data_IF_143055646072
#
_entry.id   IF_143055646072
#
_cell.length_a   1.000
_cell.length_b   1.000
_cell.length_c   1.000
_cell.angle_alpha   90.00
_cell.angle_beta   90.00
_cell.angle_gamma   90.00
#
_symmetry.space_group_name_H-M   'P 1'
#
loop_
_entity.id
_entity.type
_entity.pdbx_description
1 polymer ?
#
# COMPACT_ATOMS: atom_id res chain seq x y z
N UNK A 1 -64.41 -65.53 -10.42
CA UNK A 1 -62.94 -65.31 -10.59
C UNK A 1 -62.84 -64.17 -11.33
N UNK A 2 -62.27 -63.25 -10.39
CA UNK A 2 -62.12 -61.50 -10.87
C UNK A 2 -60.50 -61.21 -10.54
N UNK A 3 -59.31 -61.79 -10.54
CA UNK A 3 -58.17 -61.73 -10.21
C UNK A 3 -57.94 -59.98 -10.22
N UNK A 4 -57.60 -59.51 -9.82
CA UNK A 4 -57.13 -58.04 -9.01
C UNK A 4 -55.95 -58.19 -9.23
N UNK A 5 -55.13 -57.17 -10.49
CA UNK A 5 -53.75 -56.82 -10.71
C UNK A 5 -53.83 -55.49 -9.69
N UNK A 6 -52.72 -55.75 -8.68
CA UNK A 6 -51.73 -54.89 -7.95
C UNK A 6 -50.77 -54.34 -8.77
N UNK A 7 -50.73 -53.03 -9.16
CA UNK A 7 -49.85 -51.96 -9.60
C UNK A 7 -48.74 -51.74 -8.61
N UNK A 8 -47.41 -52.35 -8.16
CA UNK A 8 -46.40 -51.45 -6.93
C UNK A 8 -45.94 -50.66 -8.08
N UNK A 9 -45.92 -49.38 -7.43
CA UNK A 9 -45.34 -47.84 -8.06
C UNK A 9 -43.90 -48.25 -7.41
N UNK A 10 -43.08 -48.29 -7.65
CA UNK A 10 -41.77 -48.01 -7.09
C UNK A 10 -41.06 -46.76 -7.35
N UNK A 11 -41.33 -45.82 -5.65
CA UNK A 11 -40.66 -45.07 -5.59
C UNK A 11 -39.06 -44.99 -5.98
N UNK A 12 -38.48 -44.48 -6.75
CA UNK A 12 -36.76 -44.39 -6.86
C UNK A 12 -36.66 -42.65 -6.22
N UNK A 13 -36.39 -42.44 -5.35
CA UNK A 13 -36.11 -41.66 -3.93
C UNK A 13 -34.46 -41.86 -4.76
N UNK A 14 -34.39 -40.51 -5.66
CA UNK A 14 -33.29 -39.53 -6.56
C UNK A 14 -32.64 -38.60 -5.24
N UNK A 15 -31.43 -39.23 -4.79
CA UNK A 15 -30.07 -38.38 -3.99
C UNK A 15 -30.11 -37.83 -5.45
N UNK A 16 -30.54 -36.26 -5.51
CA UNK A 16 -30.47 -35.13 -5.94
C UNK A 16 -29.36 -34.58 -5.05
N UNK A 17 -27.92 -34.70 -5.63
CA UNK A 17 -26.49 -33.97 -4.80
C UNK A 17 -26.78 -32.47 -5.69
N UNK A 18 -26.96 -31.33 -4.64
CA UNK A 18 -27.01 -29.97 -4.96
C UNK A 18 -26.48 -29.76 -6.14
N UNK A 19 -26.95 -29.16 -7.20
CA UNK A 19 -26.21 -28.49 -8.52
C UNK A 19 -25.28 -27.70 -8.01
N UNK A 20 -23.98 -27.29 -8.99
CA UNK A 20 -22.91 -26.34 -8.47
C UNK A 20 -23.43 -24.70 -8.23
N UNK A 21 -24.81 -24.35 -8.76
CA UNK A 21 -25.26 -23.47 -9.47
C UNK A 21 -26.40 -23.41 -7.59
N UNK A 22 -26.29 -24.35 -6.60
CA UNK A 22 -27.76 -23.63 -5.40
C UNK A 22 -26.36 -24.14 -4.29
N UNK A 23 -24.79 -24.26 -4.53
CA UNK A 23 -23.89 -23.75 -3.65
C UNK A 23 -23.24 -22.19 -3.61
N UNK A 24 -23.73 -21.81 -4.69
CA UNK A 24 -23.30 -20.47 -5.33
C UNK A 24 -24.60 -19.52 -4.64
N UNK A 25 -25.77 -20.05 -4.30
CA UNK A 25 -26.40 -18.99 -3.60
C UNK A 25 -26.65 -18.47 -1.84
N UNK A 26 -25.53 -19.33 -1.22
CA UNK A 26 -25.32 -19.68 0.03
C UNK A 26 -23.71 -18.88 1.09
N UNK A 27 -23.30 -18.53 -0.71
CA UNK A 27 -22.17 -17.02 -0.13
C UNK A 27 -22.56 -16.17 0.12
N UNK A 28 -22.33 -16.06 1.55
CA UNK A 28 -23.06 -14.57 2.35
C UNK A 28 -21.38 -13.21 2.17
N UNK A 29 -21.17 -13.63 0.40
CA UNK A 29 -20.57 -12.60 -0.29
C UNK A 29 -21.11 -11.05 -0.45
N UNK A 30 -22.19 -10.92 0.26
CA UNK A 30 -22.50 -9.69 0.02
C UNK A 30 -22.43 -8.86 1.30
N UNK A 31 -21.69 -9.58 2.27
CA UNK A 31 -20.88 -8.63 3.87
C UNK A 31 -20.02 -8.32 3.90
N UNK A 32 -19.05 -8.15 2.64
CA UNK A 32 -17.85 -7.09 2.27
C UNK A 32 -17.98 -6.19 1.49
N UNK A 33 -19.03 -5.44 1.48
CA UNK A 33 -18.56 -3.75 0.68
C UNK A 33 -17.55 -3.22 2.00
N UNK A 34 -16.65 -3.80 1.47
CA UNK A 34 -15.24 -3.38 2.31
C UNK A 34 -15.19 -2.15 3.14
N UNK A 35 -15.44 -2.00 4.16
CA UNK A 35 -15.85 -0.62 4.83
C UNK A 35 -14.53 -0.03 4.85
N UNK A 36 -15.09 1.03 4.66
CA UNK A 36 -13.98 2.67 3.49
C UNK A 36 -13.38 3.30 5.48
N UNK A 37 -14.27 3.07 6.08
CA UNK A 37 -14.63 4.05 7.43
C UNK A 37 -14.02 3.61 8.83
N UNK A 38 -13.84 4.32 9.73
CA UNK A 38 -13.49 3.31 11.13
C UNK A 38 -15.39 3.16 11.42
N UNK A 39 -15.20 2.18 12.38
CA UNK A 39 -16.66 1.11 13.17
C UNK A 39 -17.14 2.44 14.77
N UNK A 40 -18.24 2.82 14.54
CA UNK A 40 -18.60 3.00 15.89
C UNK A 40 -18.45 4.93 15.89
N UNK A 41 -17.70 5.33 14.90
CA UNK A 41 -17.43 6.60 14.93
C UNK A 41 -18.22 8.06 15.27
N UNK A 42 -18.54 8.21 16.37
CA UNK A 42 -19.83 9.65 16.43
C UNK A 42 -19.21 11.21 16.61
N UNK A 43 -17.50 11.09 17.07
CA UNK A 43 -17.62 12.57 17.38
C UNK A 43 -16.14 12.49 16.79
N UNK A 44 -15.68 12.72 15.29
CA UNK A 44 -14.87 12.55 14.53
C UNK A 44 -13.73 13.59 14.78
N UNK A 45 -13.81 14.92 15.51
CA UNK A 45 -12.65 16.05 15.67
C UNK A 45 -11.92 14.82 16.68
N UNK A 46 -12.46 14.24 17.77
CA UNK A 46 -11.60 14.09 19.01
C UNK A 46 -11.43 12.73 18.62
N UNK A 47 -11.73 11.53 17.97
CA UNK A 47 -11.14 10.73 16.98
C UNK A 47 -9.94 10.97 16.15
N UNK A 48 -10.16 12.12 15.77
CA UNK A 48 -8.99 12.57 14.66
C UNK A 48 -7.32 13.32 15.58
N UNK A 49 -8.13 13.92 16.82
CA UNK A 49 -6.81 14.37 17.58
C UNK A 49 -6.58 12.70 18.24
N UNK A 50 -6.92 12.18 18.57
CA UNK A 50 -6.82 10.65 19.42
C UNK A 50 -5.89 9.79 18.24
N UNK A 51 -6.25 9.55 17.20
CA UNK A 51 -5.24 9.12 16.11
C UNK A 51 -4.22 9.84 15.80
N UNK A 52 -3.72 11.00 15.51
CA UNK A 52 -2.86 11.79 15.56
C UNK A 52 -1.70 11.63 16.79
N UNK A 53 -2.44 12.02 17.59
CA UNK A 53 -1.60 11.95 19.03
C UNK A 53 -1.00 10.70 19.24
N UNK A 54 -1.82 9.39 19.50
CA UNK A 54 -1.33 8.30 19.55
C UNK A 54 0.28 7.69 18.46
N UNK A 55 -1.03 8.62 17.00
CA UNK A 55 0.76 7.79 15.94
C UNK A 55 2.07 8.74 16.15
N UNK A 56 1.48 10.14 16.71
CA UNK A 56 2.98 10.86 17.03
C UNK A 56 3.94 10.36 18.24
N UNK A 57 3.09 9.64 19.01
CA UNK A 57 4.09 9.20 20.28
C UNK A 57 3.91 7.60 19.82
N UNK A 58 3.54 6.84 19.48
CA UNK A 58 3.51 5.65 18.51
C UNK A 58 5.20 5.11 17.95
N UNK A 59 5.69 4.12 19.25
CA UNK A 59 6.62 3.86 18.73
C UNK A 59 6.23 1.87 18.86
N UNK A 60 5.39 1.10 18.51
CA UNK A 60 5.03 0.37 18.67
C UNK A 60 4.35 -0.18 17.53
N UNK A 61 4.27 -1.70 16.59
CA UNK A 61 3.80 -2.37 15.64
C UNK A 61 4.98 -1.96 14.41
N UNK A 62 6.51 -2.28 14.65
CA UNK A 62 7.60 -2.20 14.34
C UNK A 62 8.59 -3.63 14.49
N UNK A 63 7.87 -4.30 15.28
CA UNK A 63 8.95 -5.64 15.42
C UNK A 63 8.10 -6.40 14.99
N UNK A 64 9.27 -7.50 14.25
CA UNK A 64 8.58 -8.72 13.35
C UNK A 64 8.28 -9.78 14.23
N UNK A 65 7.65 -10.87 14.30
CA UNK A 65 7.11 -12.18 14.78
C UNK A 65 8.94 -12.96 14.82
N UNK A 66 9.07 -13.42 15.84
CA UNK A 66 10.36 -13.86 16.24
C UNK A 66 10.89 -15.73 15.43
N UNK A 67 9.68 -15.85 14.83
CA UNK A 67 9.88 -17.08 13.88
C UNK A 67 10.60 -17.31 12.91
N UNK A 68 11.48 -18.09 13.47
CA UNK A 68 12.71 -18.92 12.55
C UNK A 68 12.29 -19.14 11.00
N UNK A 69 12.80 -18.80 10.15
CA UNK A 69 12.86 -19.85 9.29
C UNK A 69 14.96 -20.08 8.31
N UNK A 70 15.42 -20.60 8.58
CA UNK A 70 16.94 -20.56 8.40
C UNK A 70 16.93 -20.39 6.68
N UNK A 71 18.38 -19.21 6.43
CA UNK A 71 18.99 -18.92 5.07
C UNK A 71 18.41 -20.07 4.01
N UNK A 72 17.78 -19.68 3.08
CA UNK A 72 18.16 -21.02 1.99
C UNK A 72 19.03 -20.26 0.90
N UNK A 73 19.57 -21.48 -0.02
CA UNK A 73 20.46 -21.21 -1.08
C UNK A 73 21.48 -20.18 -1.28
N UNK A 74 22.62 -20.35 0.07
CA UNK A 74 23.30 -18.84 -0.20
C UNK A 74 24.12 -19.08 -1.57
N UNK A 75 24.42 -17.55 -2.09
CA UNK A 75 24.86 -16.99 -3.03
C UNK A 75 24.06 -16.98 -4.37
N UNK A 76 22.83 -17.26 -4.06
CA UNK A 76 21.60 -17.34 -5.22
C UNK A 76 21.48 -15.43 -5.15
N UNK A 77 20.70 -15.72 -6.50
CA UNK A 77 20.37 -14.05 -6.81
C UNK A 77 18.51 -14.21 -6.58
N UNK A 78 17.95 -13.08 -6.04
CA UNK A 78 16.75 -12.58 -6.43
C UNK A 78 16.65 -11.04 -7.20
N UNK A 79 15.23 -11.46 -8.06
CA UNK A 79 15.10 -10.17 -8.66
C UNK A 79 14.19 -9.08 -8.27
N UNK A 80 14.29 -7.67 -7.72
CA UNK A 80 13.08 -6.09 -7.60
C UNK A 80 13.15 -5.86 -8.45
N UNK A 81 11.72 -5.58 -8.69
CA UNK A 81 11.20 -5.52 -10.06
C UNK A 81 10.28 -3.92 -9.64
N UNK A 82 11.01 -2.44 -10.08
CA UNK A 82 10.13 -1.48 -9.15
C UNK A 82 9.07 -1.34 -10.52
N UNK A 83 8.17 -0.48 -10.14
CA UNK A 83 7.31 -0.14 -10.60
C UNK A 83 7.97 0.89 -11.78
N UNK A 84 8.68 2.12 -10.68
CA UNK A 84 9.24 3.19 -11.13
C UNK A 84 10.71 3.05 -10.23
N UNK A 85 11.39 3.04 -10.91
CA UNK A 85 13.27 3.57 -9.81
C UNK A 85 13.23 4.96 -9.84
N UNK A 86 12.48 6.00 -10.40
CA UNK A 86 12.85 7.05 -10.10
C UNK A 86 11.96 7.59 -8.34
N UNK A 87 10.73 6.94 -8.06
CA UNK A 87 10.09 6.65 -7.46
C UNK A 87 10.90 6.65 -5.87
N UNK A 88 10.93 7.94 -5.19
CA UNK A 88 11.97 8.03 -4.15
C UNK A 88 11.67 7.00 -2.72
N UNK A 89 10.62 6.56 -2.77
CA UNK A 89 9.66 5.17 -1.94
C UNK A 89 9.95 4.22 -2.46
N UNK A 90 10.17 3.40 -3.47
CA UNK A 90 10.35 2.39 -4.14
C UNK A 90 11.54 2.06 -4.35
N UNK A 91 12.00 2.93 -4.83
CA UNK A 91 13.83 2.83 -4.42
C UNK A 91 14.43 2.72 -3.55
N UNK A 92 13.68 3.65 -1.97
CA UNK A 92 14.31 3.16 -0.71
C UNK A 92 13.84 1.67 -0.58
N UNK A 93 12.75 0.97 -0.63
CA UNK A 93 12.25 -0.15 -0.41
C UNK A 93 13.74 -1.35 -1.72
N UNK A 94 13.64 -1.10 -2.48
CA UNK A 94 15.05 -1.33 -3.74
C UNK A 94 16.35 -1.53 -2.94
N UNK A 95 16.41 -0.40 -2.17
CA UNK A 95 17.64 -0.62 -1.33
C UNK A 95 17.98 -1.27 -0.24
N UNK A 96 16.77 -1.31 0.56
CA UNK A 96 16.24 -2.04 1.55
C UNK A 96 16.43 -3.24 1.42
N UNK A 97 15.65 -3.85 0.28
CA UNK A 97 16.12 -5.32 -0.39
C UNK A 97 17.20 -5.80 -0.51
N UNK A 98 18.05 -4.90 -1.19
CA UNK A 98 19.34 -5.08 -1.30
C UNK A 98 20.17 -5.44 0.08
N UNK A 99 20.25 -4.51 0.97
CA UNK A 99 20.85 -4.61 2.52
C UNK A 99 20.38 -5.87 2.54
N UNK A 100 18.98 -5.92 2.83
CA UNK A 100 19.00 -7.49 3.57
C UNK A 100 19.15 -8.86 2.75
N UNK A 101 19.66 -8.86 1.39
CA UNK A 101 19.43 -9.76 0.37
C UNK A 101 20.94 -9.88 0.86
N UNK A 102 21.62 -9.17 1.00
CA UNK A 102 23.16 -9.28 1.27
C UNK A 102 23.39 -9.83 2.71
N UNK A 103 22.70 -9.38 3.64
CA UNK A 103 22.44 -9.87 5.45
C UNK A 103 22.14 -11.36 5.06
N UNK A 104 21.48 -11.55 4.18
CA UNK A 104 20.96 -13.30 4.31
C UNK A 104 21.83 -14.44 3.00
N UNK A 105 22.67 -13.12 2.61
CA UNK A 105 23.68 -13.96 1.94
C UNK A 105 23.36 -14.45 0.43
N UNK A 106 22.00 -13.59 0.02
CA UNK A 106 21.87 -13.68 -1.66
C UNK A 106 23.08 -12.24 -2.20
N UNK A 107 22.31 -12.70 -3.53
CA UNK A 107 22.65 -11.13 -4.71
C UNK A 107 21.30 -10.40 -5.07
N UNK A 108 21.04 -9.12 -5.14
CA UNK A 108 20.01 -8.27 -6.00
C UNK A 108 20.20 -7.86 -7.41
N UNK A 109 19.05 -8.32 -8.41
CA UNK A 109 19.22 -7.91 -10.31
C UNK A 109 18.04 -6.82 -10.01
N UNK A 110 18.02 -5.40 -9.91
CA UNK A 110 17.24 -4.32 -10.09
C UNK A 110 16.68 -4.45 -11.31
N UNK A 111 15.25 -4.54 -11.58
CA UNK A 111 15.03 -3.99 -12.67
C UNK A 111 13.52 -2.94 -13.04
N UNK A 112 13.42 -2.38 -13.87
CA UNK A 112 13.16 -0.99 -13.52
C UNK A 112 11.89 -1.14 -14.70
N UNK A 113 10.30 -1.08 -13.89
CA UNK A 113 9.06 -0.86 -14.67
C UNK A 113 8.80 0.07 -15.28
N UNK A 114 9.31 1.14 -15.35
CA UNK A 114 9.40 2.22 -16.49
C UNK A 114 8.53 3.34 -16.45
N UNK A 115 7.75 3.21 -15.09
CA UNK A 115 6.14 3.98 -14.52
C UNK A 115 4.98 3.72 -15.29
N UNK A 116 5.35 2.74 -16.08
CA UNK A 116 4.10 1.73 -16.91
C UNK A 116 3.93 0.73 -17.25
N UNK A 117 2.66 -0.11 -17.70
CA UNK A 117 2.22 -1.60 -17.31
C UNK A 117 3.41 -2.28 -18.78
N UNK A 118 3.66 -1.85 -19.69
CA UNK A 118 4.38 -2.26 -21.28
C UNK A 118 6.18 -2.14 -19.94
N UNK A 119 6.85 -1.53 -19.52
CA UNK A 119 7.69 -1.97 -18.89
C UNK A 119 7.65 -2.42 -17.58
N UNK A 120 6.88 -2.22 -17.19
CA UNK A 120 6.65 -3.72 -15.67
C UNK A 120 6.60 -5.13 -16.28
N UNK A 121 5.91 -5.33 -17.37
CA UNK A 121 5.95 -6.90 -18.22
C UNK A 121 7.51 -6.84 -18.74
N UNK A 122 8.10 -6.11 -19.27
CA UNK A 122 9.03 -6.39 -20.23
C UNK A 122 10.54 -6.71 -18.75
N UNK A 123 10.33 -5.95 -18.18
CA UNK A 123 11.28 -6.24 -16.65
C UNK A 123 10.59 -7.73 -15.82
N UNK A 124 9.43 -8.13 -15.94
CA UNK A 124 9.19 -9.37 -15.69
C UNK A 124 9.84 -10.17 -16.18
N UNK A 125 9.33 -10.18 -17.72
CA UNK A 125 9.75 -10.99 -18.59
C UNK A 125 11.73 -11.57 -18.40
N UNK A 126 12.04 -10.16 -17.92
CA UNK A 126 13.57 -10.38 -17.94
C UNK A 126 13.70 -11.10 -16.75
N UNK A 127 13.47 -10.80 -16.11
CA UNK A 127 13.45 -11.49 -14.15
C UNK A 127 12.98 -13.28 -14.46
N UNK A 128 12.25 -13.42 -15.40
CA UNK A 128 11.78 -14.96 -15.31
C UNK A 128 12.84 -15.43 -16.34
N UNK A 129 13.61 -14.78 -17.46
CA UNK A 129 14.16 -15.10 -18.01
C UNK A 129 15.71 -15.50 -17.32
N UNK A 130 16.15 -14.67 -16.26
CA UNK A 130 17.49 -14.64 -15.59
C UNK A 130 16.89 -15.81 -14.34
N UNK A 131 15.84 -16.52 -14.25
CA UNK A 131 15.54 -17.89 -13.48
C UNK A 131 16.10 -17.59 -12.27
N UNK A 132 16.12 -16.55 -11.58
CA UNK A 132 16.60 -15.84 -9.81
C UNK A 132 15.96 -17.14 -8.95
N UNK A 133 16.01 -16.74 -7.88
CA UNK A 133 15.30 -17.76 -6.76
C UNK A 133 13.95 -17.22 -6.45
N UNK A 134 13.59 -16.29 -6.37
CA UNK A 134 12.47 -15.65 -6.58
C UNK A 134 12.18 -13.82 -6.79
N UNK A 135 11.18 -13.63 -6.98
CA UNK A 135 11.02 -12.15 -7.59
C UNK A 135 9.88 -11.36 -6.52
N UNK A 136 11.26 -10.35 -6.32
CA UNK A 136 9.75 -9.07 -5.00
C UNK A 136 9.80 -8.08 -6.35
N UNK A 137 7.74 -7.78 -6.57
CA UNK A 137 7.06 -7.05 -6.98
C UNK A 137 7.28 -5.63 -6.58
N UNK A 138 7.72 -4.34 -6.58
CA UNK A 138 8.01 -2.86 -6.09
C UNK A 138 6.87 -1.72 -6.00
N UNK A 139 6.06 -2.00 -6.23
CA UNK A 139 4.93 -0.87 -6.32
C UNK A 139 3.90 -1.03 -7.47
N UNK A 140 3.51 -1.73 -7.93
CA UNK A 140 2.44 -2.15 -8.79
C UNK A 140 1.34 -3.05 -8.62
N UNK A 141 0.60 -3.44 -9.38
CA UNK A 141 -0.54 -4.45 -9.21
C UNK A 141 0.21 -5.61 -9.55
N UNK A 142 -0.24 -6.79 -8.96
CA UNK A 142 -0.15 -7.72 -9.35
C UNK A 142 -1.27 -8.44 -10.59
N UNK A 143 -2.33 -7.96 -10.60
CA UNK A 143 -3.32 -8.50 -11.17
C UNK A 143 -2.78 -8.20 -12.76
N UNK A 144 -2.21 -6.86 -12.68
CA UNK A 144 -2.04 -6.58 -14.39
C UNK A 144 -1.29 -6.95 -14.77
N UNK A 145 -0.51 -7.76 -13.52
CA UNK A 145 0.99 -8.42 -14.75
C UNK A 145 0.57 -10.22 -14.47
N UNK A 146 -0.56 -10.60 -13.94
CA UNK A 146 -0.77 -12.13 -13.62
C UNK A 146 -0.29 -12.90 -14.91
N UNK A 147 -0.20 -12.59 -16.19
CA UNK A 147 0.08 -13.64 -16.70
C UNK A 147 1.42 -13.83 -17.22
N UNK A 148 2.18 -12.96 -16.13
CA UNK A 148 3.74 -12.90 -16.15
C UNK A 148 4.42 -13.83 -15.33
N UNK A 149 3.24 -13.27 -14.13
CA UNK A 149 3.07 -14.09 -12.84
C UNK A 149 2.78 -15.44 -12.77
N UNK A 150 1.99 -15.63 -13.28
CA UNK A 150 1.64 -16.89 -13.74
C UNK A 150 2.86 -17.85 -13.96
N UNK A 151 3.80 -17.46 -15.19
CA UNK A 151 4.31 -18.41 -16.16
C UNK A 151 6.21 -17.84 -15.12
N UNK A 152 6.26 -16.93 -14.01
CA UNK A 152 7.18 -17.52 -13.05
C UNK A 152 6.80 -18.78 -12.30
N UNK A 153 5.65 -18.92 -11.74
CA UNK A 153 4.89 -19.51 -11.45
C UNK A 153 5.61 -21.05 -11.78
N UNK A 154 4.96 -21.56 -13.48
CA UNK A 154 4.97 -22.31 -13.97
C UNK A 154 6.98 -22.84 -14.18
N UNK A 155 7.52 -21.44 -14.07
CA UNK A 155 8.76 -21.79 -13.66
C UNK A 155 9.35 -22.16 -12.45
N UNK A 156 8.49 -22.23 -11.19
CA UNK A 156 9.09 -22.44 -9.90
C UNK A 156 9.61 -21.43 -9.37
N UNK A 157 9.58 -20.23 -9.73
CA UNK A 157 9.87 -18.61 -9.00
C UNK A 157 9.12 -18.39 -8.20
N UNK A 158 9.00 -17.91 -7.12
CA UNK A 158 7.84 -17.42 -6.16
C UNK A 158 7.90 -16.04 -6.01
N UNK A 159 6.87 -15.32 -5.95
CA UNK A 159 7.07 -14.00 -6.63
C UNK A 159 6.46 -13.43 -4.72
N UNK A 160 6.78 -12.53 -4.11
CA UNK A 160 6.34 -11.61 -3.08
C UNK A 160 6.30 -9.81 -3.70
N UNK A 161 5.40 -9.47 -2.98
CA UNK A 161 4.56 -8.42 -3.50
C UNK A 161 5.27 -7.21 -2.21
N UNK A 162 5.72 -6.13 -2.51
CA UNK A 162 5.59 -4.81 -2.23
C UNK A 162 4.42 -3.94 -2.66
N UNK A 163 3.21 -3.07 -2.08
CA UNK A 163 1.84 -3.21 -2.94
C UNK A 163 1.63 -3.41 -4.02
N UNK A 164 1.69 -4.96 -3.85
CA UNK A 164 1.22 -5.32 -5.23
C UNK A 164 -0.44 -5.70 -5.06
N UNK A 165 -0.94 -5.14 -4.18
CA UNK A 165 -2.32 -5.11 -4.16
C UNK A 165 -2.88 -4.37 -3.05
N UNK A 166 -4.54 -4.22 -2.90
CA UNK A 166 -4.93 -3.23 -2.06
C UNK A 166 -5.01 -3.65 -0.53
N UNK A 167 -4.56 -5.29 -0.05
CA UNK A 167 -4.56 -5.53 1.27
C UNK A 167 -3.26 -6.00 1.66
N UNK A 168 -2.80 -5.98 2.72
CA UNK A 168 -1.52 -6.87 3.35
C UNK A 168 -1.65 -8.34 2.99
N UNK A 169 -0.78 -9.47 2.95
CA UNK A 169 -1.08 -10.64 3.18
C UNK A 169 -1.24 -11.04 1.70
N UNK A 170 -1.87 -12.59 1.65
CA UNK A 170 -1.98 -14.09 0.46
C UNK A 170 -2.29 -13.30 -0.44
N UNK A 171 -2.28 -13.11 -1.75
CA UNK A 171 -2.87 -13.23 -2.76
C UNK A 171 -2.67 -14.45 -3.71
N UNK A 172 -3.56 -15.42 -3.66
CA UNK A 172 -3.40 -16.53 -4.72
C UNK A 172 -3.73 -16.69 -5.71
N UNK A 173 -4.91 -15.65 -5.71
CA UNK A 173 -5.83 -15.22 -7.22
C UNK A 173 -4.23 -14.72 -8.25
N UNK A 174 -3.52 -13.80 -7.72
CA UNK A 174 -2.82 -13.08 -8.73
C UNK A 174 -0.96 -14.11 -8.76
N UNK A 175 -1.25 -15.06 -7.92
CA UNK A 175 -0.14 -15.60 -8.02
C UNK A 175 0.98 -15.04 -7.16
N UNK A 176 0.53 -14.34 -6.20
CA UNK A 176 2.07 -13.67 -5.36
C UNK A 176 1.77 -14.37 -3.46
N UNK A 177 2.61 -14.73 -3.45
CA UNK A 177 2.91 -15.09 -1.88
C UNK A 177 2.23 -14.78 -0.80
N UNK A 178 2.76 -13.39 -0.95
CA UNK A 178 2.54 -12.46 -0.15
C UNK A 178 2.52 -11.23 -0.13
N UNK A 179 1.66 -10.34 -0.17
CA UNK A 179 1.71 -8.65 -0.47
C UNK A 179 2.19 -7.94 0.93
N UNK A 180 3.46 -7.09 1.39
CA UNK A 180 3.55 -6.38 2.26
C UNK A 180 3.20 -5.19 1.76
N UNK A 181 2.68 -4.66 3.39
CA UNK A 181 2.68 -3.02 2.98
C UNK A 181 1.62 -2.91 4.44
N UNK A 182 1.82 -1.32 4.64
CA UNK A 182 1.06 -1.22 6.39
C UNK A 182 -0.50 -1.09 6.10
N UNK A 183 -1.14 -1.48 6.68
CA UNK A 183 -2.50 -1.51 6.56
C UNK A 183 -2.90 -0.24 5.87
N UNK A 184 -3.59 0.10 4.82
CA UNK A 184 -3.98 1.33 3.80
C UNK A 184 -4.73 1.93 4.40
N UNK A 185 -5.60 1.00 4.76
CA UNK A 185 -7.03 2.25 5.43
C UNK A 185 -6.51 3.08 7.00
N UNK A 186 -5.75 1.98 7.76
CA UNK A 186 -5.15 3.02 8.72
C UNK A 186 -4.20 4.46 8.85
N UNK A 187 -3.46 3.77 6.98
CA UNK A 187 -2.88 5.63 6.62
C UNK A 187 -3.84 6.04 6.07
N UNK A 188 -5.07 5.72 5.38
CA UNK A 188 -6.13 6.54 4.85
C UNK A 188 -6.26 7.49 6.02
N UNK A 189 -7.00 6.68 6.97
CA UNK A 189 -7.57 7.68 8.24
C UNK A 189 -6.42 8.57 8.66
N UNK A 190 -5.02 8.46 8.80
CA UNK A 190 -4.47 8.82 9.49
C UNK A 190 -4.16 10.07 9.29
N UNK A 191 -3.95 10.23 7.75
CA UNK A 191 -4.24 11.40 6.43
C UNK A 191 -5.10 12.16 7.02
N UNK A 192 -6.42 11.72 6.22
CA UNK A 192 -7.41 12.38 6.86
C UNK A 192 -8.01 13.14 8.39
N UNK A 193 -7.20 12.15 9.23
CA UNK A 193 -6.98 12.53 10.72
C UNK A 193 -6.60 14.07 11.08
N UNK A 194 -5.39 13.72 10.30
CA UNK A 194 -4.57 14.91 10.54
C UNK A 194 -5.41 16.49 9.61
N UNK A 195 -5.55 16.15 8.69
CA UNK A 195 -6.43 17.35 8.03
C UNK A 195 -7.41 17.66 9.07
N UNK A 196 -8.44 17.22 9.70
CA UNK A 196 -9.58 17.00 10.15
C UNK A 196 -9.11 18.07 11.51
N UNK A 197 -8.41 16.98 12.55
CA UNK A 197 -7.74 17.92 13.22
C UNK A 197 -6.99 19.19 13.62
N UNK A 198 -6.01 19.52 12.59
CA UNK A 198 -5.65 20.62 12.15
C UNK A 198 -6.54 21.90 11.71
N UNK A 199 -7.49 21.66 11.10
CA UNK A 199 -8.29 22.32 10.66
C UNK A 199 -9.43 23.06 11.95
N UNK A 200 -9.66 21.90 13.15
CA UNK A 200 -10.73 22.15 14.13
C UNK A 200 -11.68 21.58 13.65
N UNK A 201 -12.01 20.87 12.71
CA UNK A 201 -12.99 20.11 11.72
C UNK A 201 -13.56 20.61 11.10
N UNK A 202 -13.09 21.80 10.41
CA UNK A 202 -13.35 22.36 8.99
C UNK A 202 -12.43 22.58 8.08
N UNK A 203 -11.95 21.31 7.24
CA UNK A 203 -11.00 21.14 6.67
C UNK A 203 -12.12 21.10 5.03
N UNK A 204 -11.99 21.90 4.19
CA UNK A 204 -12.25 21.79 3.20
C UNK A 204 -10.64 21.19 1.99
N UNK A 205 -11.22 19.94 1.21
CA UNK A 205 -10.14 18.43 1.20
C UNK A 205 -10.16 18.62 -0.50
N UNK A 206 -9.94 18.76 -0.94
CA UNK A 206 -9.11 17.83 -2.21
C UNK A 206 -8.70 16.52 -2.10
N UNK A 207 -9.10 15.57 -2.41
CA UNK A 207 -8.55 13.95 -2.47
C UNK A 207 -7.92 13.81 -4.20
N UNK A 208 -6.42 13.28 -3.78
CA UNK A 208 -5.86 13.05 -5.54
C UNK A 208 -5.49 11.39 -5.17
N UNK A 209 -5.61 11.04 -6.03
CA UNK A 209 -5.70 9.29 -6.59
C UNK A 209 -4.80 8.91 -7.90
N UNK A 210 -5.03 7.84 -7.86
CA UNK A 210 -4.26 7.48 -9.29
C UNK A 210 -5.13 5.90 -9.47
N UNK A 211 -5.91 6.10 -10.50
CA UNK A 211 -6.74 4.88 -10.80
C UNK A 211 -6.00 3.58 -11.41
N UNK A 212 -4.72 3.77 -11.75
CA UNK A 212 -3.85 2.90 -12.08
C UNK A 212 -3.51 1.53 -11.25
N UNK A 213 -3.69 1.69 -9.77
CA UNK A 213 -3.38 1.17 -8.46
C UNK A 213 -4.36 1.10 -7.76
N UNK A 214 -4.95 -0.19 -7.41
CA UNK A 214 -6.15 -0.38 -6.66
C UNK A 214 -5.63 -0.21 -5.26
N UNK A 215 -4.54 -0.34 -4.58
CA UNK A 215 -4.08 0.40 -3.60
C UNK A 215 -4.79 2.26 -3.59
N UNK A 216 -3.98 2.92 -4.44
CA UNK A 216 -4.16 4.16 -4.32
C UNK A 216 -5.88 4.56 -4.24
N UNK A 217 -6.74 3.71 -5.33
CA UNK A 217 -7.72 3.84 -5.15
C UNK A 217 -8.39 3.54 -4.06
N UNK A 218 -8.58 2.41 -2.98
CA UNK A 218 -8.58 2.29 -2.04
C UNK A 218 -8.43 3.53 -0.57
N UNK A 219 -7.25 3.85 -0.57
CA UNK A 219 -6.56 5.24 0.21
C UNK A 219 -7.59 5.82 0.06
N UNK A 220 -7.81 6.20 -0.96
CA UNK A 220 -8.72 7.92 -2.21
C UNK A 220 -9.93 7.53 -1.01
N UNK A 221 -10.47 6.73 -1.41
CA UNK A 221 -11.83 6.23 -0.85
C UNK A 221 -11.84 6.41 0.48
N UNK A 222 -11.00 6.26 1.20
CA UNK A 222 -11.18 6.01 2.48
C UNK A 222 -10.57 7.44 2.93
N UNK A 223 -9.90 8.28 2.74
CA UNK A 223 -9.46 9.44 3.16
C UNK A 223 -11.02 10.11 2.87
N UNK A 224 -11.73 9.94 1.68
CA UNK A 224 -12.73 10.85 1.41
C UNK A 224 -14.08 10.64 2.00
N UNK A 225 -14.03 9.39 2.58
CA UNK A 225 -15.17 8.56 3.55
C UNK A 225 -14.74 8.81 4.62
N UNK A 226 -13.81 9.18 5.01
CA UNK A 226 -13.44 9.66 6.53
C UNK A 226 -13.96 11.36 6.48
N UNK A 227 -13.28 12.16 5.83
CA UNK A 227 -13.57 13.49 5.91
C UNK A 227 -15.23 13.77 5.64
N UNK A 228 -16.05 12.87 5.02
CA UNK A 228 -17.52 13.01 4.88
C UNK A 228 -17.91 12.71 6.32
N UNK A 229 -17.59 11.66 7.08
CA UNK A 229 -18.10 11.83 8.67
C UNK A 229 -18.04 13.08 9.26
N UNK A 230 -17.28 14.25 8.86
CA UNK A 230 -16.85 15.18 9.53
C UNK A 230 -18.06 16.06 9.42
N UNK A 231 -19.20 16.67 9.75
CA UNK A 231 -20.07 17.59 9.97
C UNK A 231 -19.77 19.38 9.33
N UNK A 232 -18.37 19.36 9.89
CA UNK A 232 -18.25 20.57 9.70
C UNK A 232 -16.89 20.45 8.57
N UNK A 233 -16.57 19.07 7.68
CA UNK A 233 -15.41 19.58 6.94
C UNK A 233 -16.46 19.08 5.66
N UNK A 234 -15.51 19.71 4.31
CA UNK A 234 -16.16 19.11 2.98
C UNK A 234 -14.84 18.85 2.34
N UNK A 235 -15.11 17.40 1.11
CA UNK A 235 -14.71 17.35 0.21
C UNK A 235 -15.09 17.85 -0.80
N UNK A 236 -14.01 18.64 -1.40
CA UNK A 236 -14.31 19.56 -2.56
C UNK A 236 -14.07 19.22 -4.24
N UNK A 237 -13.17 17.88 -3.89
CA UNK A 237 -13.43 17.01 -5.30
C UNK A 237 -12.53 16.05 -4.76
N UNK A 238 -12.59 15.09 -5.64
CA UNK A 238 -11.75 13.91 -6.14
C UNK A 238 -11.18 13.84 -7.44
N UNK A 239 -9.93 13.87 -7.54
CA UNK A 239 -8.92 14.07 -8.49
C UNK A 239 -8.06 13.08 -9.18
N UNK A 240 -8.35 12.03 -10.05
CA UNK A 240 -7.47 11.45 -10.77
C UNK A 240 -6.35 11.83 -11.47
N UNK A 241 -5.05 11.71 -11.10
CA UNK A 241 -4.31 11.78 -11.61
C UNK A 241 -2.80 10.95 -11.75
N UNK A 242 -2.28 10.38 -12.92
CA UNK A 242 -1.46 9.52 -12.52
C UNK A 242 -0.38 10.15 -11.75
N UNK A 243 0.43 8.91 -10.88
CA UNK A 243 1.43 9.66 -10.14
C UNK A 243 2.96 9.89 -10.97
N UNK A 244 3.08 9.08 -12.21
CA UNK A 244 4.15 9.29 -12.63
C UNK A 244 4.41 11.03 -13.71
N UNK A 245 2.87 10.71 -13.55
CA UNK A 245 3.08 12.33 -14.43
C UNK A 245 2.88 13.38 -13.35
N UNK A 246 2.90 13.61 -12.40
CA UNK A 246 2.67 14.77 -11.33
C UNK A 246 3.31 15.98 -11.88
N UNK A 247 4.73 15.80 -11.75
CA UNK A 247 5.56 17.36 -12.23
C UNK A 247 4.94 17.64 -13.30
N UNK A 248 4.40 17.15 -14.43
CA UNK A 248 3.83 17.55 -15.59
C UNK A 248 2.38 18.10 -15.49
N UNK A 249 1.31 17.36 -14.79
CA UNK A 249 -0.03 18.07 -14.67
C UNK A 249 -0.19 18.85 -13.42
N UNK A 250 0.45 18.65 -12.16
CA UNK A 250 0.02 19.60 -10.80
C UNK A 250 -0.04 20.43 -10.90
N UNK A 251 1.01 21.14 -11.60
CA UNK A 251 0.70 22.66 -12.05
C UNK A 251 -0.19 22.98 -12.75
N UNK A 252 -0.91 22.65 -13.23
CA UNK A 252 -2.55 23.12 -14.15
C UNK A 252 -3.65 22.23 -13.22
N UNK A 253 -3.50 21.56 -13.14
CA UNK A 253 -4.60 20.57 -11.67
C UNK A 253 -4.66 21.66 -10.41
N UNK A 254 -3.48 22.36 -9.88
CA UNK A 254 -3.68 22.99 -8.64
C UNK A 254 -4.17 24.69 -9.19
N UNK A 255 -3.64 25.45 -10.61
CA UNK A 255 -4.26 26.21 -10.69
C UNK A 255 -5.83 26.59 -10.87
N UNK A 256 -6.20 24.85 -11.36
CA UNK A 256 -7.77 24.96 -11.61
C UNK A 256 -9.05 24.50 -10.44
N UNK A 257 -8.15 23.84 -8.93
CA UNK A 257 -8.84 23.40 -7.85
C UNK A 257 -8.66 25.21 -7.42
N UNK A 258 -7.65 25.73 -7.36
CA UNK A 258 -7.45 27.47 -6.41
C UNK A 258 -8.43 27.92 -7.41
N UNK A 259 -8.79 28.55 -8.54
CA UNK A 259 -9.63 28.96 -9.25
C UNK A 259 -11.11 28.76 -8.73
N UNK A 260 -11.55 27.19 -8.58
CA UNK A 260 -12.57 26.95 -8.40
C UNK A 260 -13.16 26.73 -7.12
N UNK A 261 -12.26 26.81 -6.09
CA UNK A 261 -12.14 26.67 -4.96
C UNK A 261 -11.81 27.94 -4.06
N UNK A 262 -11.38 28.68 -4.09
CA UNK A 262 -10.50 30.22 -3.72
C UNK A 262 -9.92 28.89 -2.12
N UNK A 263 -9.79 30.41 -1.27
CA UNK A 263 -10.03 29.70 0.58
C UNK A 263 -11.00 28.48 0.94
N UNK A 264 -11.45 28.32 0.12
CA UNK A 264 -12.40 26.70 0.60
C UNK A 264 -11.24 25.50 0.85
N UNK A 265 -10.01 25.60 -0.56
CA UNK A 265 -8.92 24.70 -1.05
C UNK A 265 -8.24 24.77 0.50
N UNK A 266 -8.46 24.12 1.90
CA UNK A 266 -7.62 24.18 2.74
C UNK A 266 -6.54 22.78 2.42
N UNK A 267 -6.94 21.74 2.23
CA UNK A 267 -5.47 20.52 1.77
C UNK A 267 -6.53 19.84 0.93
N UNK A 268 -4.65 19.42 0.44
CA UNK A 268 -4.27 18.68 -0.62
C UNK A 268 -4.45 16.70 -0.09
N UNK A 269 -5.16 16.26 -0.01
CA UNK A 269 -4.89 15.03 0.42
C UNK A 269 -4.40 14.01 -0.62
N UNK A 270 -3.02 13.42 -0.77
CA UNK A 270 -2.51 12.63 -1.74
C UNK A 270 -1.72 11.14 -1.62
N UNK A 271 -3.14 10.65 -2.32
CA UNK A 271 -2.54 8.71 -1.82
C UNK A 271 -0.52 8.65 -1.82
N UNK A 272 0.22 9.74 -2.25
CA UNK A 272 1.76 9.64 -2.46
C UNK A 272 2.21 11.25 -2.35
N UNK A 273 3.18 11.23 -1.99
CA UNK A 273 3.81 12.28 -1.94
C UNK A 273 4.23 13.35 -3.15
N UNK A 274 4.22 12.35 -3.99
CA UNK A 274 4.96 12.87 -5.49
C UNK A 274 4.37 14.03 -5.99
N UNK A 275 2.73 14.22 -6.00
CA UNK A 275 1.89 14.98 -6.28
C UNK A 275 2.37 16.50 -5.48
N UNK A 276 3.17 16.69 -4.59
CA UNK A 276 3.43 17.89 -4.02
C UNK A 276 4.66 18.14 -4.59
N UNK A 277 5.39 17.51 -5.08
CA UNK A 277 6.52 17.62 -5.85
C UNK A 277 6.49 19.07 -7.04
N UNK A 278 5.26 18.18 -7.57
CA UNK A 278 4.65 19.22 -8.92
C UNK A 278 3.93 20.30 -8.52
N UNK A 279 3.12 20.01 -7.75
CA UNK A 279 1.77 21.11 -7.05
C UNK A 279 2.43 22.90 -6.64
N UNK A 280 4.14 22.27 -5.99
CA UNK A 280 4.55 23.74 -5.52
C UNK A 280 4.46 24.33 -6.40
N UNK A 281 4.70 24.45 -7.48
CA UNK A 281 5.07 25.46 -8.52
C UNK A 281 4.23 26.69 -8.83
N UNK A 282 2.85 25.80 -9.06
CA UNK A 282 1.27 26.59 -9.16
C UNK A 282 1.02 27.34 -7.63
N UNK A 283 1.09 26.28 -6.50
CA UNK A 283 0.75 27.20 -5.04
C UNK A 283 1.96 28.25 -5.19
N UNK A 284 3.10 28.56 -5.55
CA UNK A 284 3.74 29.72 -4.96
C UNK A 284 3.44 30.99 -6.08
N UNK A 285 3.03 30.41 -7.58
CA UNK A 285 3.20 31.35 -8.43
C UNK A 285 1.66 31.65 -8.25
N UNK A 286 1.00 31.17 -7.56
CA UNK A 286 -0.70 31.48 -6.85
C UNK A 286 -0.50 32.88 -5.90
N UNK A 287 1.05 33.21 -5.43
CA UNK A 287 1.01 33.86 -3.88
C UNK A 287 0.76 33.37 -2.72
N UNK A 288 0.44 31.36 -3.17
CA UNK A 288 -0.09 31.04 -1.37
C UNK A 288 1.58 30.70 -0.73
N UNK A 289 1.52 31.26 0.54
CA UNK A 289 2.23 31.07 1.69
C UNK A 289 2.67 29.57 1.69
N UNK A 290 4.55 29.20 2.00
CA UNK A 290 4.48 27.56 2.20
C UNK A 290 4.20 26.99 3.06
N UNK A 291 4.02 27.52 4.20
CA UNK A 291 3.40 26.71 5.52
C UNK A 291 1.66 27.39 5.66
N UNK A 292 0.94 27.46 4.56
CA UNK A 292 -0.34 28.12 4.50
C UNK A 292 -1.09 27.21 3.66
N UNK A 293 -2.32 27.82 3.52
CA UNK A 293 -3.61 26.78 2.50
C UNK A 293 -3.51 26.70 0.85
N UNK A 294 -3.52 25.97 0.65
CA UNK A 294 -3.67 24.52 1.28
C UNK A 294 -2.21 23.87 1.10
N UNK A 295 -2.50 23.20 2.41
CA UNK A 295 -1.24 22.70 3.05
C UNK A 295 -1.71 21.14 2.18
N UNK A 296 -0.42 20.56 1.83
CA UNK A 296 -0.35 18.95 1.75
C UNK A 296 -0.21 18.13 2.47
N UNK A 297 -0.79 16.84 2.24
CA UNK A 297 -0.63 15.54 3.58
C UNK A 297 -0.94 14.19 2.95
N UNK A 298 0.56 13.71 2.64
CA UNK A 298 0.30 12.32 1.87
C UNK A 298 0.48 11.27 2.62
N UNK A 299 -0.80 10.29 2.18
CA UNK A 299 -0.94 8.77 2.53
C UNK A 299 0.10 7.93 1.79
N UNK A 300 1.02 8.63 1.83
CA UNK A 300 2.51 7.71 1.34
C UNK A 300 3.66 7.55 1.78
N UNK A 301 4.75 7.11 1.58
CA UNK A 301 5.98 6.38 1.87
C UNK A 301 6.30 7.19 3.03
N UNK A 302 6.86 8.11 3.12
CA UNK A 302 7.93 8.74 3.91
C UNK A 302 9.11 9.20 3.13
N UNK A 303 9.17 9.14 1.60
CA UNK A 303 10.58 9.75 0.81
C UNK A 303 11.06 10.90 1.58
N UNK A 304 12.61 10.76 0.67
CA UNK A 304 13.64 11.81 1.20
C UNK A 304 12.83 13.21 0.86
N UNK A 305 12.44 13.16 -0.57
CA UNK A 305 11.75 14.71 -0.91
C UNK A 305 10.60 15.20 0.34
N UNK A 306 9.94 14.10 0.05
CA UNK A 306 8.68 14.44 1.40
C UNK A 306 9.35 15.06 2.57
N UNK A 307 10.38 14.14 3.57
CA UNK A 307 10.64 14.49 4.54
C UNK A 307 11.40 16.09 4.35
N UNK A 308 12.17 16.27 3.26
CA UNK A 308 12.71 17.78 3.29
C UNK A 308 11.86 18.85 3.05
N UNK A 309 10.65 18.54 2.20
CA UNK A 309 8.74 19.40 2.64
C UNK A 309 8.47 19.72 3.86
N UNK A 310 8.23 18.62 4.46
CA UNK A 310 8.03 18.86 5.50
C UNK A 310 8.72 19.30 6.92
N UNK A 311 9.92 19.05 6.78
CA UNK A 311 10.86 19.89 7.56
C UNK A 311 10.84 21.08 7.43
N UNK A 312 10.82 21.76 6.06
CA UNK A 312 10.67 22.78 5.58
C UNK A 312 9.67 23.90 5.63
N UNK A 313 8.42 22.87 5.76
CA UNK A 313 7.65 23.84 5.44
C UNK A 313 7.12 24.23 4.03
N UNK A 314 7.69 23.26 2.64
CA UNK A 314 7.47 23.61 1.79
C UNK A 314 6.14 22.47 0.87
N UNK A 315 5.08 23.61 1.45
CA UNK A 315 3.68 22.86 0.84
C UNK A 315 3.55 21.92 1.11
N UNK A 316 3.92 21.01 1.90
CA UNK A 316 3.69 19.87 2.81
C UNK A 316 3.97 19.81 4.79
N UNK A 317 2.62 19.53 5.11
CA UNK A 317 2.05 19.69 6.25
C UNK A 317 2.62 18.45 7.45
N UNK A 318 2.13 17.11 6.73
CA UNK A 318 2.68 15.77 7.14
C UNK A 318 2.71 14.43 6.02
N UNK A 319 3.20 13.73 6.35
CA UNK A 319 3.23 12.40 5.48
C UNK A 319 2.80 11.15 6.61
N UNK A 320 2.05 10.23 5.69
CA UNK A 320 1.96 9.14 6.97
C UNK A 320 2.83 8.28 6.38
N UNK A 321 4.33 7.92 6.81
CA UNK A 321 5.36 7.27 6.30
C UNK A 321 5.00 5.42 6.74
N UNK A 322 5.68 4.92 5.75
CA UNK A 322 5.82 3.32 5.31
C UNK A 322 7.31 3.46 6.51
N UNK A 323 7.70 2.05 7.24
CA UNK A 323 8.86 1.79 7.92
C UNK A 323 9.52 1.05 6.47
N UNK A 324 9.56 1.39 5.03
CA UNK A 324 10.53 0.91 3.96
C UNK A 324 11.05 -0.14 4.18
N UNK A 325 12.33 0.80 4.99
CA UNK A 325 13.30 0.02 5.45
C UNK A 325 13.34 -1.52 6.19
N UNK A 326 12.17 -1.77 7.13
CA UNK A 326 12.04 -2.93 7.38
C UNK A 326 11.02 -3.80 6.78
N UNK A 327 10.26 -2.91 6.16
CA UNK A 327 9.64 -3.85 4.58
C UNK A 327 10.33 -4.45 3.86
N UNK A 328 11.52 -3.92 3.55
CA UNK A 328 12.49 -4.39 2.81
C UNK A 328 13.02 -5.65 2.70
N UNK A 329 13.73 -5.64 4.52
CA UNK A 329 13.83 -6.70 5.01
C UNK A 329 13.07 -8.14 5.43
N UNK A 330 11.56 -7.48 5.60
CA UNK A 330 10.32 -8.18 5.71
C UNK A 330 9.88 -8.97 4.16
N UNK A 331 10.70 -8.13 3.24
CA UNK A 331 10.32 -9.34 1.87
C UNK A 331 11.22 -10.36 1.77
N UNK A 332 12.42 -9.83 1.67
CA UNK A 332 13.47 -10.56 1.64
C UNK A 332 13.28 -12.02 2.69
N UNK A 333 12.64 -11.57 4.21
CA UNK A 333 12.40 -12.81 4.89
C UNK A 333 10.81 -13.77 3.98
N UNK A 334 9.43 -13.06 3.60
CA UNK A 334 8.60 -14.17 2.87
C UNK A 334 9.44 -14.76 1.92
N UNK A 335 10.11 -14.06 1.00
CA UNK A 335 10.79 -14.74 -0.08
C UNK A 335 11.54 -15.68 0.29
N UNK A 336 12.25 -16.19 1.34
CA UNK A 336 12.64 -17.09 1.93
C UNK A 336 11.99 -18.11 2.66
N UNK A 337 10.54 -17.68 3.41
CA UNK A 337 9.86 -18.24 3.54
C UNK A 337 9.08 -19.16 2.08
N UNK A 338 8.80 -18.72 1.25
CA UNK A 338 8.14 -18.91 0.12
C UNK A 338 9.20 -19.81 -0.69
N UNK A 339 10.59 -20.21 -0.76
CA UNK A 339 11.41 -20.98 -0.81
C UNK A 339 11.07 -22.32 -0.06
N UNK A 340 11.53 -21.80 1.13
CA UNK A 340 11.70 -22.96 2.51
C UNK A 340 10.41 -23.80 2.52
N UNK A 341 8.71 -23.43 1.80
CA UNK A 341 7.67 -24.07 1.83
C UNK A 341 7.25 -23.67 3.25
N UNK A 342 7.42 -22.54 3.46
CA UNK A 342 7.06 -22.04 5.03
C UNK A 342 5.80 -21.28 4.77
N UNK A 343 4.90 -21.13 5.84
CA UNK A 343 3.73 -19.91 5.60
C UNK A 343 3.99 -18.95 5.63
N UNK A 344 3.25 -18.03 4.81
CA UNK A 344 3.53 -16.33 5.23
C UNK A 344 3.94 -15.43 7.00
N UNK A 345 4.45 -14.69 6.84
CA UNK A 345 4.85 -14.64 8.75
C UNK A 345 3.88 -13.98 8.76
N UNK A 346 2.55 -13.52 8.17
CA UNK A 346 1.37 -12.96 8.29
C UNK A 346 1.68 -11.02 9.28
N UNK A 347 3.15 -10.87 9.36
CA UNK A 347 3.15 -9.40 9.73
C UNK A 347 2.92 -8.40 8.93
N UNK A 348 2.17 -7.29 9.66
CA UNK A 348 1.41 -6.20 9.37
C UNK A 348 2.15 -4.71 10.36
N UNK A 349 3.13 -4.36 9.80
CA UNK A 349 4.02 -3.03 10.28
C UNK A 349 2.77 -2.20 9.88
N UNK A 350 3.05 -1.20 11.65
CA UNK A 350 1.87 -0.03 12.07
C UNK A 350 2.38 1.17 10.99
N UNK A 351 1.88 1.91 10.01
CA UNK A 351 2.17 3.38 9.60
C UNK A 351 2.82 4.22 10.74
N UNK A 352 3.43 5.12 10.17
CA UNK A 352 4.17 6.88 11.16
C UNK A 352 3.55 7.70 10.49
N UNK A 353 2.78 8.58 11.95
CA UNK A 353 2.14 10.35 11.33
C UNK A 353 3.57 10.81 11.40
N UNK A 354 4.40 11.70 10.20
CA UNK A 354 5.36 12.31 10.18
C UNK A 354 5.06 13.13 10.05
N UNK A 355 5.36 14.84 10.72
CA UNK A 355 5.08 15.90 11.03
C UNK A 355 6.70 16.92 11.35
N UNK A 356 6.85 18.38 10.83
CA UNK A 356 7.75 18.72 11.30
C UNK A 356 8.32 18.36 12.41
N UNK A 357 7.65 18.44 13.59
CA UNK A 357 8.01 18.04 14.73
C UNK A 357 8.22 16.83 15.26
N UNK A 358 8.22 15.80 13.92
CA UNK A 358 8.73 14.40 14.22
C UNK A 358 9.37 13.72 13.11
N UNK A 359 9.72 14.31 12.05
CA UNK A 359 10.86 14.51 10.99
C UNK A 359 11.90 14.17 10.90
N UNK A 360 12.24 13.09 10.68
CA UNK A 360 13.50 12.02 11.19
C UNK A 360 15.06 13.24 10.54
N UNK A 361 16.01 13.53 10.85
CA UNK A 361 17.50 13.99 10.77
C UNK A 361 17.65 13.31 9.40
N UNK A 362 17.77 12.34 9.12
CA UNK A 362 17.73 11.44 8.06
C UNK A 362 16.91 11.40 6.54
N UNK A 363 16.91 10.99 5.81
CA UNK A 363 16.25 10.84 4.67
C UNK A 363 15.17 9.63 4.37
N UNK A 364 14.98 8.72 6.29
CA UNK A 364 14.26 7.68 5.66
C UNK A 364 13.68 7.65 7.00
N UNK A 365 12.23 6.79 7.54
CA UNK A 365 11.96 6.65 8.82
C UNK A 365 12.03 5.47 9.01
N UNK A 366 13.20 5.55 10.01
CA UNK A 366 13.89 3.85 10.42
C UNK A 366 13.14 3.29 11.81
N UNK A 367 12.10 2.72 12.31
CA UNK A 367 11.92 2.53 13.72
C UNK A 367 12.80 2.13 13.82
N UNK A 368 12.87 2.13 15.66
CA UNK A 368 14.03 1.16 16.42
C UNK A 368 13.43 0.42 17.09
N UNK A 369 13.26 -1.06 16.35
CA UNK A 369 12.96 -2.35 16.71
C UNK A 369 14.01 -3.18 16.28
N UNK A 370 15.37 -2.93 16.08
CA UNK A 370 16.23 -4.06 15.58
C UNK A 370 15.81 -4.96 15.25
N UNK A 371 14.71 -4.62 14.29
CA UNK A 371 14.28 -5.67 13.70
C UNK A 371 15.07 -6.28 12.63
N UNK A 372 16.19 -5.46 11.87
CA UNK A 372 17.20 -6.23 11.11
C UNK A 372 18.39 -6.94 11.83
N UNK A 373 18.55 -7.34 13.74
CA UNK A 373 18.93 -8.27 14.32
C UNK A 373 18.25 -9.50 14.28
N UNK A 374 16.71 -9.15 14.78
CA UNK A 374 15.52 -9.99 14.40
C UNK A 374 15.50 -10.70 13.10
N UNK A 375 15.72 -10.24 12.19
CA UNK A 375 16.10 -11.15 10.94
C UNK A 375 17.28 -11.81 10.69
N UNK A 376 18.27 -11.35 10.90
CA UNK A 376 19.57 -11.65 10.64
C UNK A 376 19.50 -13.69 11.83
N UNK A 377 18.75 -13.02 12.98
CA UNK A 377 18.60 -14.67 13.60
C UNK A 377 18.31 -15.43 13.34
N UNK A 378 17.19 -15.07 12.64
CA UNK A 378 15.38 -15.65 12.10
C UNK A 378 16.51 -17.00 11.30
N UNK A 379 17.32 -15.94 10.44
CA UNK A 379 17.73 -16.68 8.97
C UNK A 379 19.14 -17.65 9.45
N UNK A 380 19.67 -17.14 10.97
CA UNK A 380 20.83 -17.85 11.74
C UNK A 380 22.05 -17.54 10.62
N UNK A 381 21.97 -16.26 10.48
CA UNK A 381 23.15 -15.19 10.27
C UNK A 381 23.46 -14.67 11.49
N UNK A 382 24.31 -14.56 11.67
CA UNK A 382 25.48 -14.04 12.99
C UNK A 382 25.89 -12.21 13.04
#
# INVERSE_FOLDING_TARGET
MRTILIVAALLLTGCASPTVAEMQGRSTSTAAQQRLTPDGLTDVLADARKRVAESLEGRTGFTPPSGSVAAQHRGGTIAFIGADLGNGGINTVGQAVAEAAQAIGWQVTQLDGKGNAQGRTQALNQAVALRPLGIVLGGFDATEQASTIKQAAEAGIPVVGWHAGATPGPMPAAGVFTNVTTDPLEVAWLAAAYAVADSGGRAGVVVLTDSQYEIAVRKAKAMEEYVKLCSGCTVLSYEDSPIEDADARMPSLVSTLLQRNGDRLGYLLGVNGNYFGGAKSALRDAGRPATGPPMSVAAGDGDAAEFQRVRTGDYQAATVAEPMLLQGWQLVDELNRAIAGAAPSGFVAKPALITRATVPAGPVFDPPSGYREIYRKAWGQS
#
